data_IF_767522255193
#
_entry.id   IF_767522255193
#
_cell.length_a   1.000
_cell.length_b   1.000
_cell.length_c   1.000
_cell.angle_alpha   90.00
_cell.angle_beta   90.00
_cell.angle_gamma   90.00
#
_symmetry.space_group_name_H-M   'P 1'
#
loop_
_entity.id
_entity.type
_entity.pdbx_description
1 polymer ?
#
# COMPACT_ATOMS: atom_id res chain seq x y z
N UNK A 1 26.97 12.60 21.42
CA UNK A 1 27.23 11.04 20.91
C UNK A 1 25.81 11.53 20.13
N UNK A 2 26.12 11.66 19.12
CA UNK A 2 25.12 11.74 17.39
C UNK A 2 24.37 10.47 17.84
N UNK A 3 22.36 10.43 18.24
CA UNK A 3 21.70 9.22 18.46
C UNK A 3 21.39 8.49 17.09
N UNK A 4 21.65 7.09 16.52
CA UNK A 4 21.55 6.94 15.20
C UNK A 4 19.70 6.69 15.50
N UNK A 5 19.18 7.01 14.38
CA UNK A 5 17.72 6.94 14.14
C UNK A 5 17.68 5.26 13.26
N UNK A 6 16.90 4.52 13.56
CA UNK A 6 16.66 3.25 12.42
C UNK A 6 14.95 3.39 12.20
N UNK A 7 15.42 3.14 10.53
CA UNK A 7 13.91 2.98 10.26
C UNK A 7 13.49 1.45 9.80
N UNK A 8 12.50 1.15 10.52
CA UNK A 8 11.73 -0.16 9.83
C UNK A 8 11.51 -0.73 8.55
N UNK A 9 12.38 -1.04 7.87
CA UNK A 9 12.14 -0.81 5.77
C UNK A 9 12.64 0.93 5.35
N UNK A 10 12.05 0.94 4.14
CA UNK A 10 12.24 2.11 3.59
C UNK A 10 11.11 3.06 3.93
N UNK A 11 11.32 4.12 4.44
CA UNK A 11 10.84 4.86 5.25
C UNK A 11 9.44 5.63 3.72
N UNK A 12 10.08 5.60 2.51
CA UNK A 12 9.07 5.46 1.03
C UNK A 12 9.70 5.02 0.49
N UNK A 13 8.93 4.90 -0.96
CA UNK A 13 9.32 4.12 -2.27
C UNK A 13 9.60 5.28 -3.15
N UNK A 14 10.96 5.64 -3.09
CA UNK A 14 11.72 6.45 -3.20
C UNK A 14 13.39 6.29 -2.71
N UNK A 15 13.83 5.82 -4.20
CA UNK A 15 15.42 5.65 -3.34
C UNK A 15 16.26 6.65 -3.34
N UNK A 16 16.04 7.94 -4.45
CA UNK A 16 16.42 9.12 -3.80
C UNK A 16 16.79 9.67 -2.21
N UNK A 17 15.53 9.45 -1.91
CA UNK A 17 14.86 10.10 -0.61
C UNK A 17 15.53 9.17 0.33
N UNK A 18 15.44 7.97 0.22
CA UNK A 18 15.76 7.12 0.94
C UNK A 18 17.52 7.11 1.49
N UNK A 19 18.81 7.39 0.40
CA UNK A 19 19.92 7.73 -0.13
C UNK A 19 20.00 9.11 0.92
N UNK A 20 19.52 10.05 0.30
CA UNK A 20 19.09 11.01 1.32
C UNK A 20 19.21 11.40 2.73
N UNK A 21 18.54 10.28 3.04
CA UNK A 21 18.04 10.19 4.61
C UNK A 21 19.09 9.80 5.30
N UNK A 22 19.65 8.68 4.66
CA UNK A 22 20.76 7.56 4.92
C UNK A 22 21.96 8.84 5.52
N UNK A 23 22.28 9.83 4.27
CA UNK A 23 23.30 10.80 4.43
C UNK A 23 23.32 11.39 5.95
N UNK A 24 21.88 11.75 6.19
CA UNK A 24 21.58 12.34 7.31
C UNK A 24 21.70 11.53 8.38
N UNK A 25 22.05 10.13 8.82
CA UNK A 25 21.96 9.19 9.80
C UNK A 25 20.60 8.42 10.02
N UNK A 26 19.68 8.54 8.87
CA UNK A 26 18.89 7.52 9.56
C UNK A 26 19.43 6.22 8.84
N UNK A 27 19.42 5.16 9.95
CA UNK A 27 19.75 3.73 9.21
C UNK A 27 18.69 2.82 8.53
N UNK A 28 18.25 2.15 7.71
CA UNK A 28 17.43 1.79 7.19
C UNK A 28 17.92 0.21 8.08
N UNK A 29 17.03 -0.41 8.41
CA UNK A 29 16.48 -1.89 9.08
C UNK A 29 15.81 -2.93 8.62
N UNK A 30 16.13 -4.47 9.07
CA UNK A 30 14.93 -5.42 8.73
C UNK A 30 14.09 -5.85 9.98
N UNK A 31 13.31 -6.60 9.84
CA UNK A 31 13.15 -7.42 11.35
C UNK A 31 14.01 -8.57 12.10
N UNK A 32 15.21 -8.42 11.00
CA UNK A 32 15.84 -9.59 11.47
C UNK A 32 17.07 -8.54 12.51
N UNK A 33 17.08 -7.76 11.92
CA UNK A 33 18.00 -6.51 12.95
C UNK A 33 17.12 -6.06 13.95
N UNK A 34 15.58 -5.55 14.27
CA UNK A 34 15.29 -5.05 14.77
C UNK A 34 15.41 -6.08 15.90
N UNK A 35 14.87 -7.44 16.18
CA UNK A 35 15.27 -8.61 16.80
C UNK A 35 16.17 -8.12 17.87
N UNK A 36 17.58 -8.07 17.56
CA UNK A 36 18.68 -7.96 17.73
C UNK A 36 19.05 -6.49 18.80
N UNK A 37 18.54 -5.11 18.58
CA UNK A 37 18.49 -3.88 19.05
C UNK A 37 17.83 -3.93 20.25
N UNK A 38 18.03 -3.33 21.29
CA UNK A 38 17.94 -2.84 22.43
C UNK A 38 17.79 -1.41 22.84
N UNK A 39 17.48 -0.65 23.39
CA UNK A 39 17.69 0.64 24.08
C UNK A 39 17.74 1.89 22.80
N UNK A 40 17.72 1.60 21.81
CA UNK A 40 16.75 2.45 20.94
C UNK A 40 16.15 3.04 20.23
N UNK A 41 16.19 4.08 19.52
CA UNK A 41 14.87 4.92 18.51
C UNK A 41 14.58 3.92 17.40
N UNK A 42 13.44 3.64 16.99
CA UNK A 42 13.12 2.60 16.23
C UNK A 42 11.75 3.66 15.32
N UNK A 43 11.73 4.41 14.20
CA UNK A 43 11.15 4.94 13.36
C UNK A 43 9.95 3.95 13.16
N UNK A 44 8.41 4.02 12.95
CA UNK A 44 8.13 2.56 12.16
C UNK A 44 7.16 3.77 11.17
N UNK A 45 7.21 3.33 9.52
CA UNK A 45 6.87 4.20 8.35
C UNK A 45 5.31 4.15 8.49
N UNK A 46 5.00 4.84 7.16
CA UNK A 46 3.41 5.25 7.34
C UNK A 46 2.36 3.39 6.79
N UNK A 47 3.45 2.53 6.78
CA UNK A 47 2.59 1.38 6.06
C UNK A 47 1.98 0.73 7.51
N UNK A 48 2.65 0.83 8.80
CA UNK A 48 2.05 0.66 9.75
C UNK A 48 3.01 -1.23 10.32
N UNK A 49 2.86 -1.85 11.49
CA UNK A 49 3.57 -3.03 11.42
C UNK A 49 2.31 -3.88 12.20
N UNK A 50 2.69 -5.13 11.93
CA UNK A 50 2.01 -6.41 12.94
C UNK A 50 2.22 -5.78 14.27
N UNK A 51 1.35 -6.38 15.97
CA UNK A 51 1.47 -5.93 17.09
C UNK A 51 2.60 -6.91 17.49
N UNK A 52 2.91 -8.15 16.99
CA UNK A 52 4.20 -8.75 17.21
C UNK A 52 5.71 -7.64 17.47
N UNK A 53 6.13 -6.80 16.52
CA UNK A 53 7.08 -5.83 16.23
C UNK A 53 6.44 -4.59 17.26
N UNK A 54 5.20 -4.39 17.83
CA UNK A 54 5.19 -3.25 19.21
C UNK A 54 5.79 -3.94 20.31
N UNK A 55 4.93 -5.76 20.17
CA UNK A 55 5.50 -6.52 21.14
C UNK A 55 6.93 -6.69 21.93
N UNK A 56 7.86 -6.74 20.95
CA UNK A 56 9.18 -6.86 20.52
C UNK A 56 9.99 -6.01 21.05
N UNK A 57 9.05 -4.58 20.32
CA UNK A 57 9.88 -3.08 20.80
C UNK A 57 9.72 -2.94 22.33
N UNK A 58 8.88 -3.00 22.91
CA UNK A 58 8.14 -3.07 24.31
C UNK A 58 9.61 -3.62 25.26
N UNK A 59 9.49 -5.64 24.75
CA UNK A 59 10.66 -6.11 25.12
C UNK A 59 12.19 -6.03 25.25
N UNK A 60 12.54 -5.35 23.88
CA UNK A 60 13.66 -5.12 24.30
C UNK A 60 14.31 -3.20 24.42
N UNK A 61 12.84 -2.94 25.14
CA UNK A 61 13.37 -1.37 25.66
C UNK A 61 13.56 -0.39 24.52
N UNK A 62 12.98 -0.47 23.22
CA UNK A 62 13.03 0.14 21.85
C UNK A 62 12.36 1.34 21.99
N UNK A 63 12.49 2.50 21.85
CA UNK A 63 11.30 3.60 22.13
C UNK A 63 10.88 3.79 20.11
N UNK A 64 9.60 3.14 20.00
CA UNK A 64 9.18 3.39 18.86
C UNK A 64 8.48 4.92 18.50
N UNK A 65 9.28 5.34 17.45
CA UNK A 65 8.78 6.34 16.51
C UNK A 65 7.69 6.35 15.87
N UNK A 66 6.33 6.19 15.83
CA UNK A 66 5.21 5.75 15.16
C UNK A 66 4.76 6.93 14.36
N UNK A 67 5.25 6.42 12.48
CA UNK A 67 4.61 7.24 11.75
C UNK A 67 3.96 6.61 10.96
N UNK A 68 3.23 5.58 10.99
CA UNK A 68 2.00 4.89 10.54
C UNK A 68 1.01 5.85 10.12
N UNK A 69 -0.23 5.84 8.86
CA UNK A 69 -1.02 6.42 8.31
C UNK A 69 -2.17 6.27 9.13
N UNK A 70 -2.76 7.40 9.82
CA UNK A 70 -3.99 7.07 10.43
C UNK A 70 -5.04 6.33 9.83
N UNK A 71 -5.04 6.46 8.14
CA UNK A 71 -5.42 5.65 7.63
C UNK A 71 -5.84 3.82 7.60
N UNK A 72 -4.18 3.60 7.30
CA UNK A 72 -3.89 2.31 7.80
C UNK A 72 -4.01 1.68 9.02
N UNK A 73 -3.70 2.57 10.46
CA UNK A 73 -3.93 2.37 11.89
C UNK A 73 -5.68 1.90 11.88
N UNK A 74 -6.18 2.94 11.23
CA UNK A 74 -7.83 2.40 11.43
C UNK A 74 -8.04 0.90 10.50
N UNK A 75 -7.92 0.73 9.45
CA UNK A 75 -7.76 -0.30 9.01
C UNK A 75 -7.69 -1.44 9.59
N UNK A 76 -6.09 -1.69 10.49
CA UNK A 76 -5.49 -2.75 10.99
C UNK A 76 -6.70 -2.75 12.40
N UNK A 77 -7.01 -1.76 12.94
CA UNK A 77 -8.28 -1.96 13.64
C UNK A 77 -9.64 -2.54 13.11
N UNK A 78 -10.04 -1.96 12.26
CA UNK A 78 -11.61 -2.97 11.56
C UNK A 78 -11.13 -4.56 11.46
N UNK A 79 -9.79 -4.42 10.76
CA UNK A 79 -9.39 -5.75 10.35
C UNK A 79 -9.12 -6.58 11.54
N UNK A 80 -8.64 -6.57 12.92
CA UNK A 80 -8.66 -6.88 14.25
C UNK A 80 -10.08 -7.29 14.87
N UNK A 81 -10.60 -5.98 14.76
CA UNK A 81 -12.23 -6.49 15.05
C UNK A 81 -13.33 -7.53 14.65
N UNK A 82 -13.00 -7.18 12.91
CA UNK A 82 -13.78 -7.92 12.06
C UNK A 82 -13.13 -9.62 11.93
N UNK A 83 -11.88 -9.89 12.77
CA UNK A 83 -11.36 -11.03 12.97
C UNK A 83 -12.09 -11.86 14.26
N UNK A 84 -12.30 -10.45 15.77
CA UNK A 84 -12.30 -11.44 16.28
C UNK A 84 -14.06 -11.77 16.63
N UNK A 85 -14.79 -10.56 15.34
CA UNK A 85 -16.32 -10.98 15.12
C UNK A 85 -16.42 -12.48 14.28
N UNK A 86 -15.99 -12.82 13.36
CA UNK A 86 -15.90 -13.65 12.32
C UNK A 86 -15.63 -14.79 12.78
N UNK A 87 -14.81 -15.39 13.63
CA UNK A 87 -14.27 -16.43 14.54
C UNK A 87 -15.30 -17.19 15.18
N UNK A 88 -16.25 -15.98 15.61
CA UNK A 88 -17.23 -16.86 16.56
C UNK A 88 -18.39 -17.43 15.55
N UNK A 89 -18.28 -17.26 14.23
CA UNK A 89 -18.88 -17.81 13.05
C UNK A 89 -18.34 -18.94 12.04
N UNK A 90 -16.93 -19.21 12.48
CA UNK A 90 -16.19 -20.11 11.76
C UNK A 90 -15.77 -19.55 10.56
N UNK A 91 -15.82 -18.03 10.10
CA UNK A 91 -15.80 -17.31 9.24
C UNK A 91 -13.97 -17.46 8.22
N UNK A 92 -13.70 -16.33 7.22
CA UNK A 92 -12.19 -16.04 6.89
C UNK A 92 -12.60 -14.48 6.97
N UNK A 93 -11.45 -13.83 7.31
CA UNK A 93 -10.55 -12.65 6.86
C UNK A 93 -10.12 -12.84 5.60
N UNK A 94 -10.55 -11.84 4.35
CA UNK A 94 -9.67 -11.73 2.96
C UNK A 94 -9.07 -10.66 3.19
N UNK A 95 -8.17 -10.37 2.80
CA UNK A 95 -7.24 -9.44 2.21
C UNK A 95 -6.95 -8.98 0.90
N UNK A 96 -7.68 -8.21 -0.02
CA UNK A 96 -7.40 -8.17 -1.19
C UNK A 96 -5.74 -6.87 -1.59
N UNK A 97 -4.87 -7.79 -1.66
CA UNK A 97 -3.18 -7.16 -1.50
C UNK A 97 -1.96 -7.64 -2.24
N UNK A 98 -1.11 -6.75 -1.76
CA UNK A 98 0.57 -7.78 -2.56
C UNK A 98 0.58 -8.33 -1.41
N UNK A 99 0.96 -9.86 -1.89
CA UNK A 99 1.60 -10.26 -0.51
C UNK A 99 3.36 -9.53 -0.78
N UNK A 100 3.39 -9.98 0.63
CA UNK A 100 4.80 -9.50 1.19
C UNK A 100 4.99 -7.81 1.01
N UNK A 101 4.17 -7.04 0.52
CA UNK A 101 4.26 -5.66 0.85
C UNK A 101 3.66 -5.19 2.53
N UNK A 102 4.67 -4.45 3.06
CA UNK A 102 4.39 -3.70 4.04
C UNK A 102 3.67 -4.01 5.13
N UNK A 103 2.54 -2.86 4.21
CA UNK A 103 1.03 -2.65 5.04
C UNK A 103 0.12 -3.96 4.89
N UNK A 104 0.46 -4.87 3.75
CA UNK A 104 -0.12 -6.31 3.84
C UNK A 104 0.17 -7.27 4.69
N UNK A 105 1.27 -6.85 5.57
CA UNK A 105 1.75 -7.48 6.43
C UNK A 105 1.17 -7.40 7.62
N UNK A 106 1.28 -5.94 7.72
CA UNK A 106 0.92 -5.48 8.79
C UNK A 106 -0.65 -5.54 9.26
N UNK A 107 -1.27 -5.90 8.38
CA UNK A 107 -2.88 -6.30 8.10
C UNK A 107 -3.06 -7.31 8.56
N UNK A 108 -2.65 -8.60 7.79
CA UNK A 108 -1.97 -9.94 8.15
C UNK A 108 -2.35 -10.18 9.92
N UNK A 109 -0.71 -9.03 10.29
CA UNK A 109 -0.69 -9.55 11.23
C UNK A 109 -1.48 -9.29 12.56
N UNK A 110 -2.85 -8.22 12.08
CA UNK A 110 -4.03 -8.13 12.81
C UNK A 110 -4.99 -9.58 13.16
N UNK A 111 -4.24 -10.71 12.01
CA UNK A 111 -5.41 -11.74 12.33
C UNK A 111 -4.92 -12.87 12.75
N UNK A 112 -3.41 -12.73 13.59
CA UNK A 112 -2.35 -13.71 13.75
C UNK A 112 -1.92 -14.86 12.49
N UNK A 113 -1.73 -13.84 11.35
CA UNK A 113 -1.45 -14.60 10.27
C UNK A 113 -2.33 -15.54 9.49
N UNK A 114 -3.53 -15.45 9.99
CA UNK A 114 -4.40 -16.30 9.12
C UNK A 114 -5.47 -15.62 8.04
N UNK A 115 -5.33 -14.73 8.15
CA UNK A 115 -6.10 -14.19 6.91
C UNK A 115 -5.51 -14.43 5.57
N UNK A 116 -6.25 -14.64 4.50
CA UNK A 116 -6.31 -15.01 3.56
C UNK A 116 -5.87 -13.89 1.98
N UNK A 117 -4.85 -14.04 2.05
CA UNK A 117 -4.08 -13.03 0.81
C UNK A 117 -4.47 -13.00 -0.63
N UNK A 118 -5.17 -12.44 -1.06
CA UNK A 118 -5.87 -12.19 -2.73
C UNK A 118 -4.97 -11.17 -3.69
N UNK A 119 -4.29 -11.44 -4.54
CA UNK A 119 -3.61 -10.62 -5.49
C UNK A 119 -3.87 -10.84 -6.95
N UNK A 120 -4.05 -12.31 -7.19
CA UNK A 120 -4.42 -13.12 -8.56
C UNK A 120 -5.47 -13.45 -8.60
N UNK A 121 -6.25 -13.96 -9.74
CA UNK A 121 -7.08 -14.75 -10.06
C UNK A 121 -7.36 -16.22 -9.43
N UNK A 122 -5.38 -16.57 -9.61
CA UNK A 122 -5.25 -18.41 -8.72
C UNK A 122 -5.79 -17.53 -7.16
N UNK A 123 -5.43 -16.80 -6.49
CA UNK A 123 -5.35 -16.82 -4.99
C UNK A 123 -6.76 -17.07 -4.51
N UNK A 124 -7.93 -16.43 -5.25
CA UNK A 124 -9.26 -16.89 -5.01
C UNK A 124 -9.37 -18.17 -4.55
N UNK A 125 -8.58 -19.47 -5.00
CA UNK A 125 -8.63 -20.68 -4.90
C UNK A 125 -8.42 -20.85 -3.30
N UNK A 126 -7.90 -20.50 -2.99
CA UNK A 126 -7.47 -20.37 -1.59
C UNK A 126 -8.64 -20.30 -0.15
N UNK A 127 -9.93 -19.10 -0.57
CA UNK A 127 -10.63 -19.00 -0.04
C UNK A 127 -11.90 -20.18 -0.12
N UNK A 128 -12.87 -20.53 1.43
CA UNK A 128 -13.86 -21.14 1.40
C UNK A 128 -14.82 -20.59 1.68
N UNK A 129 -15.56 -21.10 0.07
CA UNK A 129 -16.69 -20.03 -0.43
C UNK A 129 -18.10 -20.68 0.08
N UNK A 130 -17.88 -21.98 1.04
CA UNK A 130 -18.73 -22.14 1.68
C UNK A 130 -19.29 -21.65 3.09
N UNK A 131 -18.27 -21.03 3.43
CA UNK A 131 -17.72 -19.85 4.66
C UNK A 131 -17.69 -18.43 4.72
N UNK A 132 -18.53 -17.99 5.59
CA UNK A 132 -18.69 -16.20 6.29
C UNK A 132 -17.36 -15.67 5.53
N UNK A 133 -17.50 -14.41 4.91
CA UNK A 133 -16.13 -14.03 4.18
C UNK A 133 -16.22 -12.37 4.64
N UNK A 134 -15.41 -11.90 5.26
CA UNK A 134 -14.84 -9.95 5.51
C UNK A 134 -13.92 -10.40 4.68
N UNK A 135 -13.98 -9.16 3.56
CA UNK A 135 -13.21 -8.56 2.49
C UNK A 135 -12.76 -7.28 2.76
N UNK A 136 -11.39 -7.39 3.09
CA UNK A 136 -10.64 -6.05 2.97
C UNK A 136 -9.63 -5.58 1.72
N UNK A 137 -9.19 -4.42 1.81
CA UNK A 137 -8.27 -3.80 0.70
C UNK A 137 -7.20 -3.06 1.39
N UNK A 138 -5.96 -3.31 0.41
CA UNK A 138 -4.84 -2.68 0.76
C UNK A 138 -4.97 -1.14 0.42
N UNK A 139 -4.99 -0.11 0.90
CA UNK A 139 -5.31 0.89 0.87
C UNK A 139 -5.10 2.10 -0.47
N UNK A 140 -4.12 1.35 -1.18
CA UNK A 140 -3.52 2.07 -2.05
C UNK A 140 -3.85 0.94 -3.56
N UNK A 141 -5.21 -0.02 -3.66
CA UNK A 141 -5.50 -0.49 -4.78
C UNK A 141 -6.33 0.02 -5.37
N UNK A 142 -6.55 -0.03 -6.84
CA UNK A 142 -7.93 0.59 -7.38
C UNK A 142 -8.76 0.44 -7.26
N UNK A 143 -10.08 1.15 -7.35
CA UNK A 143 -11.42 1.15 -7.05
C UNK A 143 -12.11 -0.22 -7.94
N UNK A 144 -11.72 0.24 -9.09
CA UNK A 144 -12.15 -0.81 -10.37
C UNK A 144 -11.48 -2.50 -10.35
N UNK A 145 -10.11 -2.70 -9.84
CA UNK A 145 -10.08 -3.92 -9.37
C UNK A 145 -10.54 -4.23 -8.23
N UNK A 146 -10.60 -3.64 -7.41
CA UNK A 146 -11.55 -4.19 -6.09
C UNK A 146 -12.69 -4.28 -6.35
N UNK A 147 -13.62 -3.86 -7.29
CA UNK A 147 -15.04 -3.99 -7.35
C UNK A 147 -14.61 -5.39 -8.10
N UNK A 148 -13.87 -5.47 -9.26
CA UNK A 148 -13.77 -6.92 -10.26
C UNK A 148 -13.32 -7.84 -8.84
N UNK A 149 -12.79 -8.09 -7.97
CA UNK A 149 -12.37 -8.72 -7.26
C UNK A 149 -13.74 -9.20 -6.05
N UNK A 150 -14.27 -8.03 -5.87
CA UNK A 150 -15.60 -7.85 -5.04
C UNK A 150 -17.05 -8.99 -6.28
N UNK A 151 -16.75 -8.96 -7.11
CA UNK A 151 -17.82 -9.46 -8.17
C UNK A 151 -17.67 -11.14 -8.43
N UNK A 152 -15.87 -11.25 -8.07
CA UNK A 152 -15.37 -12.65 -8.90
C UNK A 152 -16.05 -13.82 -7.58
N UNK A 153 -15.76 -13.52 -6.32
CA UNK A 153 -15.93 -13.23 -4.90
C UNK A 153 -17.76 -13.77 -5.04
N UNK A 154 -18.25 -12.99 -5.14
CA UNK A 154 -19.85 -13.06 -5.20
C UNK A 154 -20.03 -14.25 -6.17
N UNK A 155 -19.84 -14.22 -7.38
CA UNK A 155 -19.94 -15.14 -8.30
C UNK A 155 -19.69 -16.82 -7.26
N UNK A 156 -18.31 -16.79 -7.28
CA UNK A 156 -17.86 -18.34 -6.40
C UNK A 156 -18.85 -18.25 -5.05
N UNK A 157 -19.03 -17.60 -4.72
CA UNK A 157 -19.75 -18.23 -3.48
C UNK A 157 -21.33 -18.39 -4.58
N UNK A 158 -22.21 -17.84 -4.91
CA UNK A 158 -23.24 -18.38 -5.64
C UNK A 158 -23.36 -19.61 -6.22
N UNK A 159 -21.52 -19.59 -7.26
CA UNK A 159 -21.62 -20.81 -8.05
C UNK A 159 -21.35 -22.30 -6.65
N UNK A 160 -21.10 -21.95 -5.63
CA UNK A 160 -20.52 -22.89 -4.34
C UNK A 160 -22.03 -23.67 -4.15
N UNK A 161 -22.91 -23.31 -4.65
CA UNK A 161 -24.43 -23.70 -4.20
C UNK A 161 -24.63 -24.17 -2.35
N UNK A 162 -24.70 -23.70 -1.85
CA UNK A 162 -24.70 -23.52 -0.56
C UNK A 162 -26.13 -23.22 -0.19
N UNK A 163 -26.68 -24.69 0.13
CA UNK A 163 -28.17 -24.39 0.98
C UNK A 163 -28.50 -23.02 1.75
N UNK A 164 -27.49 -22.71 2.42
CA UNK A 164 -28.23 -21.27 3.34
C UNK A 164 -27.08 -20.23 2.54
N UNK A 165 -27.80 -19.15 3.02
CA UNK A 165 -27.27 -17.63 2.63
C UNK A 165 -25.57 -17.33 3.07
N UNK A 166 -24.58 -17.52 2.21
CA UNK A 166 -23.35 -16.84 3.34
C UNK A 166 -23.33 -15.91 3.44
N UNK A 167 -22.95 -15.26 4.55
CA UNK A 167 -22.48 -14.16 4.86
C UNK A 167 -21.31 -13.31 4.36
N UNK A 168 -21.37 -12.89 3.66
CA UNK A 168 -20.30 -11.70 2.59
C UNK A 168 -20.30 -10.68 3.41
N UNK A 169 -18.95 -9.98 3.77
CA UNK A 169 -19.67 -8.52 3.65
C UNK A 169 -17.96 -8.00 3.40
N UNK A 170 -18.17 -6.88 2.59
CA UNK A 170 -16.94 -5.76 1.89
C UNK A 170 -16.85 -4.75 2.39
N UNK A 171 -15.78 -4.40 3.24
CA UNK A 171 -15.48 -3.19 3.77
C UNK A 171 -14.55 -2.61 2.99
N UNK A 172 -15.13 -1.32 1.99
CA UNK A 172 -14.41 -0.34 1.98
C UNK A 172 -13.59 0.16 2.70
N UNK A 173 -12.06 -0.13 1.81
CA UNK A 173 -11.32 0.21 3.33
C UNK A 173 -10.40 0.73 1.88
N UNK A 174 -10.55 1.26 0.31
CA UNK A 174 -9.73 2.27 -0.01
C UNK A 174 -9.22 3.83 0.63
N UNK A 175 -8.20 4.19 0.04
CA UNK A 175 -7.74 5.66 0.39
C UNK A 175 -8.61 6.38 -0.34
N UNK A 176 -9.15 7.11 0.18
CA UNK A 176 -9.84 8.46 -0.59
C UNK A 176 -9.08 9.33 -1.24
N UNK A 177 -7.82 9.62 -0.63
CA UNK A 177 -6.48 10.34 -0.95
C UNK A 177 -5.73 9.91 -2.04
N UNK A 178 -5.84 8.07 -2.75
CA UNK A 178 -5.20 7.24 -3.61
C UNK A 178 -6.28 7.79 -4.80
N UNK A 179 -7.53 7.28 -4.21
CA UNK A 179 -8.65 6.77 -5.35
C UNK A 179 -8.89 8.18 -5.66
N UNK A 180 -8.97 9.76 -5.29
CA UNK A 180 -9.30 10.42 -5.94
C UNK A 180 -8.56 11.37 -7.04
N UNK A 181 -6.92 10.66 -6.89
CA UNK A 181 -5.79 11.71 -7.30
C UNK A 181 -6.08 10.47 -8.91
N UNK A 182 -6.29 9.54 -9.39
CA UNK A 182 -6.66 9.31 -10.74
C UNK A 182 -7.42 9.90 -11.73
N UNK A 183 -8.44 10.32 -11.22
CA UNK A 183 -9.18 11.29 -12.15
C UNK A 183 -8.81 12.69 -12.42
N UNK A 184 -7.68 13.02 -11.24
CA UNK A 184 -7.31 14.39 -11.25
C UNK A 184 -6.40 14.93 -12.34
N UNK A 185 -5.29 13.22 -12.13
CA UNK A 185 -4.29 13.39 -12.99
C UNK A 185 -5.07 13.28 -14.27
N UNK A 186 -6.14 12.70 -14.32
CA UNK A 186 -6.60 12.19 -15.97
C UNK A 186 -6.66 13.53 -16.58
N UNK A 187 -7.28 14.46 -16.26
CA UNK A 187 -8.51 15.56 -16.55
C UNK A 187 -6.53 16.68 -16.36
N UNK A 188 -5.74 16.30 -15.45
CA UNK A 188 -4.19 17.73 -15.47
C UNK A 188 -3.79 16.87 -16.75
N UNK A 189 -3.62 15.95 -17.24
CA UNK A 189 -3.43 15.34 -18.99
C UNK A 189 -3.41 15.36 -19.73
N UNK A 190 -5.08 16.13 -19.81
CA UNK A 190 -5.43 16.21 -21.22
C UNK A 190 -5.43 17.80 -21.41
N UNK A 191 -4.90 18.44 -20.19
CA UNK A 191 -4.66 20.09 -20.37
C UNK A 191 -3.48 20.42 -20.66
N UNK A 192 -2.45 19.46 -20.96
CA UNK A 192 -1.02 20.24 -20.69
C UNK A 192 -0.58 19.18 -22.57
N UNK A 193 0.46 19.08 -23.10
CA UNK A 193 0.80 19.16 -24.13
C UNK A 193 1.97 18.15 -24.34
N UNK A 194 2.49 18.38 -23.25
CA UNK A 194 3.40 17.13 -22.50
C UNK A 194 3.50 16.89 -20.37
N UNK A 195 3.34 15.57 -20.77
CA UNK A 195 3.23 15.67 -18.78
C UNK A 195 4.43 14.82 -18.70
N UNK A 196 5.43 15.57 -17.28
CA UNK A 196 6.77 14.62 -16.52
C UNK A 196 6.23 14.52 -15.45
N UNK A 197 5.91 12.82 -15.22
CA UNK A 197 5.46 12.50 -13.95
C UNK A 197 6.82 11.82 -13.47
N UNK A 198 7.11 12.52 -11.90
CA UNK A 198 7.90 12.58 -11.22
C UNK A 198 7.31 10.75 -10.13
N UNK A 199 8.45 9.50 -9.94
CA UNK A 199 8.16 8.86 -9.18
C UNK A 199 9.33 7.99 -9.03
N UNK A 200 9.28 7.42 -7.66
CA UNK A 200 10.66 6.72 -7.61
C UNK A 200 10.07 5.53 -8.51
N UNK A 201 11.43 4.48 -8.59
CA UNK A 201 11.36 3.68 -9.72
C UNK A 201 10.37 2.12 -8.64
N UNK A 202 10.80 2.52 -7.85
CA UNK A 202 9.92 1.00 -6.82
C UNK A 202 8.75 1.51 -6.36
N UNK A 203 7.91 2.61 -7.02
CA UNK A 203 6.75 2.89 -6.16
C UNK A 203 5.80 2.46 -6.93
N UNK A 204 5.00 1.19 -6.38
CA UNK A 204 3.83 0.42 -7.45
C UNK A 204 2.46 1.48 -7.58
N UNK A 205 2.36 2.32 -6.51
CA UNK A 205 1.31 3.68 -6.51
C UNK A 205 1.69 4.86 -7.84
N UNK A 206 3.01 5.10 -8.07
CA UNK A 206 3.85 5.86 -9.06
C UNK A 206 3.56 5.02 -10.14
N UNK A 207 3.94 4.13 -10.60
CA UNK A 207 3.49 3.29 -11.73
C UNK A 207 2.37 3.51 -12.46
N UNK A 208 1.50 2.88 -11.24
CA UNK A 208 -0.50 2.63 -11.44
C UNK A 208 -0.66 4.59 -12.00
N UNK A 209 -0.54 5.41 -11.40
CA UNK A 209 -0.66 6.92 -11.79
C UNK A 209 -0.11 7.36 -12.81
N UNK A 210 1.22 6.67 -13.26
CA UNK A 210 2.17 7.37 -14.68
C UNK A 210 0.56 6.41 -15.75
N UNK A 211 0.25 5.26 -15.65
CA UNK A 211 -0.20 4.75 -16.85
C UNK A 211 -1.13 5.25 -16.96
N UNK A 212 -2.19 5.80 -15.24
CA UNK A 212 -3.19 6.72 -15.90
C UNK A 212 -3.32 7.97 -17.06
N UNK A 213 -1.58 8.47 -16.29
CA UNK A 213 -1.87 9.72 -17.29
C UNK A 213 -1.00 9.27 -18.67
N UNK A 214 -0.76 8.21 -19.01
CA UNK A 214 -0.40 7.98 -20.41
C UNK A 214 -1.13 7.85 -20.79
N UNK A 215 -2.40 6.77 -20.34
CA UNK A 215 -3.85 7.01 -20.96
C UNK A 215 -4.45 8.01 -21.58
N UNK A 216 -4.58 8.94 -21.24
CA UNK A 216 -5.10 10.14 -21.21
C UNK A 216 -3.76 11.10 -22.45
N UNK A 217 -3.12 11.28 -21.71
CA UNK A 217 -1.52 11.97 -23.05
C UNK A 217 -0.41 11.21 -23.24
N UNK A 218 -0.12 10.54 -24.80
CA UNK A 218 0.71 9.79 -25.00
C UNK A 218 2.15 10.28 -24.79
N UNK A 219 2.03 11.46 -24.91
CA UNK A 219 3.21 12.42 -24.58
C UNK A 219 3.46 12.59 -22.92
N UNK A 220 3.22 11.85 -22.34
CA UNK A 220 3.70 11.61 -20.82
C UNK A 220 5.03 10.84 -20.60
N UNK A 221 5.67 11.36 -19.81
CA UNK A 221 6.98 10.88 -19.83
C UNK A 221 7.10 10.50 -17.91
N UNK A 222 7.90 9.20 -17.81
CA UNK A 222 8.09 9.08 -16.23
C UNK A 222 9.25 8.87 -16.23
N UNK A 223 9.78 10.19 -14.89
CA UNK A 223 11.45 10.38 -14.64
C UNK A 223 11.19 9.68 -13.54
N UNK A 224 12.51 9.30 -12.79
CA UNK A 224 12.96 9.09 -11.26
C UNK A 224 14.07 10.01 -10.94
N UNK A 225 14.56 10.65 -11.85
CA UNK A 225 15.59 11.71 -11.79
C UNK A 225 15.80 13.36 -12.83
N UNK A 226 16.06 13.79 -12.54
CA UNK A 226 16.42 15.09 -13.35
C UNK A 226 17.48 14.53 -14.69
N UNK A 227 17.71 14.00 -14.50
CA UNK A 227 18.98 13.63 -15.97
C UNK A 227 18.50 12.33 -16.60
N UNK A 228 17.08 12.28 -16.46
CA UNK A 228 16.32 11.44 -17.69
C UNK A 228 15.16 12.52 -18.03
N UNK A 229 15.41 13.63 -18.23
CA UNK A 229 14.64 14.86 -19.13
C UNK A 229 15.53 14.55 -20.08
N UNK A 230 14.19 14.34 -21.57
CA UNK A 230 14.78 14.68 -22.78
C UNK A 230 14.60 16.01 -24.00
N UNK A 231 15.32 17.11 -23.92
CA UNK A 231 14.69 18.25 -24.17
C UNK A 231 13.67 17.97 -25.48
N UNK A 232 14.12 16.82 -25.98
CA UNK A 232 13.15 16.74 -27.32
C UNK A 232 11.51 16.53 -27.35
N UNK A 233 11.58 16.37 -26.19
CA UNK A 233 9.96 16.21 -25.12
C UNK A 233 9.57 17.40 -25.56
N UNK A 234 10.01 18.81 -25.38
CA UNK A 234 9.24 20.23 -25.39
C UNK A 234 9.26 20.24 -26.39
N UNK A 235 9.80 19.99 -27.90
CA UNK A 235 10.63 20.97 -29.17
C UNK A 235 9.19 21.89 -29.42
N UNK A 236 8.15 20.67 -29.36
CA UNK A 236 6.31 21.21 -29.80
C UNK A 236 5.56 22.03 -28.66
N UNK A 237 5.82 21.48 -27.33
CA UNK A 237 4.95 21.78 -26.75
C UNK A 237 4.79 23.08 -26.53
N UNK A 238 3.46 23.69 -25.71
CA UNK A 238 3.37 25.11 -25.37
C UNK A 238 3.14 25.22 -23.93
N UNK A 239 2.89 24.04 -23.23
CA UNK A 239 2.47 23.42 -22.09
C UNK A 239 2.74 22.79 -21.59
N UNK A 240 3.63 22.46 -20.36
CA UNK A 240 3.80 21.05 -19.25
C UNK A 240 3.14 21.13 -17.63
N UNK A 241 2.95 19.90 -18.00
CA UNK A 241 2.34 19.48 -16.67
C UNK A 241 3.22 18.71 -15.92
N UNK A 242 3.54 18.87 -14.38
CA UNK A 242 4.44 18.50 -13.86
C UNK A 242 3.92 17.80 -12.80
N UNK A 243 3.88 16.71 -12.28
CA UNK A 243 3.03 15.66 -11.73
C UNK A 243 3.73 14.79 -10.86
N UNK A 244 3.36 13.73 -9.92
CA UNK A 244 4.34 12.80 -9.57
C UNK A 244 3.25 12.15 -8.23
N UNK A 245 3.90 10.96 -7.87
CA UNK A 245 3.26 10.42 -7.08
C UNK A 245 3.66 10.77 -5.41
N UNK A 246 2.63 10.01 -4.38
CA UNK A 246 2.92 11.18 -2.37
C UNK A 246 4.06 10.80 -2.22
N UNK A 247 4.67 9.81 -2.58
CA UNK A 247 5.86 9.39 -1.95
C UNK A 247 6.85 10.35 -3.01
N UNK A 248 7.17 11.12 -3.65
CA UNK A 248 7.76 12.13 -4.58
C UNK A 248 7.89 13.42 -3.59
N UNK A 249 9.12 13.52 -3.02
CA UNK A 249 9.26 14.58 -2.35
C UNK A 249 9.31 16.05 -2.99
N UNK A 250 9.31 17.23 -2.44
CA UNK A 250 8.46 18.34 -3.36
C UNK A 250 10.08 19.17 -3.65
N UNK A 251 11.19 18.63 -3.17
CA UNK A 251 12.75 19.40 -3.63
C UNK A 251 13.19 18.98 -4.96
#
# INVERSE_FOLDING_TARGET
EDEILYCLGDIVHNDQEVDRLNTLGLEIIDHHKLNTLKNCKVLIRAHGEPPSTYALALKNNIQLLDASCPVVLKLQHQIKEGHEDIQNIDGQIVIYGKDGHAEVTGLVGQTNGEAIIVYTDEDLNKINFNKPNYLYSQTTKSPAAFADVVAKIKNRIISAGSKEKIKFIVHDTLCSQVSRKEPHLKTFSKDHDVIIFVSGTKSSNGKMLYQSCKEENSNSHFISDISEINNEWFLTARSVGICGATSTPRW
#
